data_IF_857981932142
#
_entry.id   IF_857981932142
#
_cell.length_a   1.000
_cell.length_b   1.000
_cell.length_c   1.000
_cell.angle_alpha   90.00
_cell.angle_beta   90.00
_cell.angle_gamma   90.00
#
_symmetry.space_group_name_H-M   'P 1'
#
loop_
_entity.id
_entity.type
_entity.pdbx_description
1 polymer ?
#
# COMPACT_ATOMS: atom_id res chain seq x y z
N UNK A 1 -51.98 13.31 -9.89
CA UNK A 1 -52.74 12.99 -9.05
C UNK A 1 -53.67 11.76 -9.41
N UNK A 2 -54.06 10.71 -9.22
CA UNK A 2 -54.32 10.03 -8.08
C UNK A 2 -55.92 9.47 -7.87
N UNK A 3 -56.01 7.92 -8.19
CA UNK A 3 -57.10 7.57 -7.65
C UNK A 3 -57.77 7.25 -8.33
N UNK A 4 -58.93 6.04 -8.28
CA UNK A 4 -59.19 4.59 -7.81
C UNK A 4 -59.93 3.43 -8.70
N UNK A 5 -59.26 2.48 -8.93
CA UNK A 5 -59.25 1.23 -8.03
C UNK A 5 -60.51 0.51 -8.42
N UNK A 6 -60.95 -1.10 -8.75
CA UNK A 6 -61.82 -2.09 -8.76
C UNK A 6 -62.99 -2.19 -8.28
N UNK A 7 -63.65 -3.31 -8.93
CA UNK A 7 -64.81 -4.26 -8.89
C UNK A 7 -64.57 -5.63 -9.97
N UNK A 8 -64.15 -6.61 -9.98
CA UNK A 8 -64.24 -7.86 -9.28
C UNK A 8 -65.50 -8.75 -9.53
N UNK A 9 -64.81 -9.83 -10.14
CA UNK A 9 -65.28 -10.99 -10.28
C UNK A 9 -66.62 -11.63 -11.47
N UNK A 10 -66.36 -12.78 -11.71
CA UNK A 10 -66.84 -13.92 -12.46
C UNK A 10 -68.48 -13.98 -13.36
N UNK A 11 -68.35 -15.00 -14.19
CA UNK A 11 -67.92 -16.56 -14.75
C UNK A 11 -68.18 -16.71 -16.08
N UNK A 12 -67.26 -17.39 -16.93
CA UNK A 12 -67.04 -18.90 -17.07
C UNK A 12 -67.87 -18.98 -18.24
N UNK A 13 -67.47 -19.92 -19.41
CA UNK A 13 -67.89 -20.88 -20.23
C UNK A 13 -66.62 -21.09 -21.24
N UNK A 14 -66.18 -22.27 -21.31
CA UNK A 14 -65.22 -23.01 -22.68
C UNK A 14 -65.50 -22.80 -23.61
N UNK A 15 -64.63 -23.52 -24.86
CA UNK A 15 -63.63 -23.87 -24.51
C UNK A 15 -63.73 -24.45 -26.49
N UNK A 16 -62.77 -24.31 -27.30
CA UNK A 16 -62.05 -25.13 -27.89
C UNK A 16 -61.00 -24.48 -28.74
N UNK A 17 -59.64 -24.49 -28.52
CA UNK A 17 -58.67 -24.30 -28.56
C UNK A 17 -58.14 -26.10 -29.83
N UNK A 18 -57.67 -25.55 -30.79
CA UNK A 18 -57.25 -26.62 -31.74
C UNK A 18 -55.16 -26.77 -31.92
N UNK A 19 -55.22 -28.02 -30.86
CA UNK A 19 -53.98 -28.21 -30.29
C UNK A 19 -53.04 -28.55 -32.04
N UNK A 20 -52.39 -27.38 -31.93
CA UNK A 20 -50.93 -27.42 -32.76
C UNK A 20 -49.92 -28.96 -32.72
N UNK A 21 -49.90 -29.93 -32.74
CA UNK A 21 -49.19 -30.67 -32.53
C UNK A 21 -47.20 -30.32 -32.78
N UNK A 22 -46.73 -29.59 -31.80
CA UNK A 22 -45.99 -29.68 -31.85
C UNK A 22 -44.69 -30.67 -31.88
N UNK A 23 -43.80 -31.47 -33.08
CA UNK A 23 -43.05 -32.36 -32.90
C UNK A 23 -41.98 -31.67 -31.75
N UNK A 24 -42.06 -33.03 -30.49
CA UNK A 24 -40.93 -32.79 -29.52
C UNK A 24 -40.18 -33.26 -30.33
N UNK A 25 -38.79 -32.80 -30.69
CA UNK A 25 -37.63 -33.15 -31.12
C UNK A 25 -36.32 -33.71 -30.03
N UNK A 26 -36.64 -35.03 -29.85
CA UNK A 26 -35.70 -36.10 -28.82
C UNK A 26 -34.59 -35.65 -29.34
N UNK A 27 -34.07 -35.03 -29.69
CA UNK A 27 -32.52 -35.04 -29.58
C UNK A 27 -32.64 -33.50 -28.57
N UNK A 28 -31.40 -34.19 -28.02
CA UNK A 28 -31.01 -33.15 -26.49
C UNK A 28 -30.17 -32.06 -27.02
N UNK A 29 -30.31 -30.97 -26.11
CA UNK A 29 -29.66 -29.75 -26.62
C UNK A 29 -28.80 -29.76 -27.96
N UNK A 30 -28.08 -29.22 -28.35
CA UNK A 30 -26.97 -29.48 -29.19
C UNK A 30 -25.47 -29.34 -28.95
N UNK A 31 -24.75 -30.22 -28.81
CA UNK A 31 -23.62 -30.48 -28.47
C UNK A 31 -22.51 -30.11 -28.82
N UNK A 32 -21.53 -28.87 -28.31
CA UNK A 32 -20.63 -28.45 -29.14
C UNK A 32 -19.53 -29.10 -29.78
N UNK A 33 -18.76 -28.66 -30.50
CA UNK A 33 -17.48 -30.02 -31.27
C UNK A 33 -16.31 -29.24 -30.06
N UNK A 34 -15.72 -30.05 -29.77
CA UNK A 34 -14.31 -29.90 -28.91
C UNK A 34 -13.55 -28.96 -29.85
N UNK A 35 -12.50 -28.33 -29.03
CA UNK A 35 -11.70 -27.39 -29.51
C UNK A 35 -10.63 -28.51 -30.15
N UNK A 36 -9.41 -28.16 -30.79
CA UNK A 36 -8.66 -29.12 -31.06
C UNK A 36 -7.06 -28.51 -30.83
N UNK A 37 -5.92 -29.14 -31.30
CA UNK A 37 -4.67 -28.90 -30.89
C UNK A 37 -4.23 -28.12 -29.32
N UNK A 38 -4.43 -29.14 -28.47
CA UNK A 38 -4.57 -27.91 -27.13
C UNK A 38 -2.96 -28.50 -27.01
N UNK A 39 -2.10 -27.18 -26.47
CA UNK A 39 -0.52 -27.49 -26.47
C UNK A 39 -0.43 -26.33 -25.15
N UNK A 40 0.44 -27.32 -24.11
CA UNK A 40 0.91 -26.74 -23.07
C UNK A 40 2.67 -26.11 -23.19
N UNK A 41 2.68 -24.60 -22.95
CA UNK A 41 3.99 -24.33 -22.88
C UNK A 41 4.39 -23.91 -21.78
N UNK A 42 5.71 -24.05 -21.04
CA UNK A 42 6.39 -23.19 -19.73
C UNK A 42 6.01 -21.59 -20.51
N UNK A 43 5.94 -20.70 -18.76
CA UNK A 43 5.71 -19.06 -19.24
C UNK A 43 6.54 -18.55 -19.40
N UNK A 44 7.54 -18.02 -20.09
CA UNK A 44 8.43 -17.57 -20.67
C UNK A 44 8.65 -15.74 -19.23
N UNK A 45 9.55 -15.85 -18.60
CA UNK A 45 10.30 -14.63 -17.79
C UNK A 45 9.34 -15.14 -16.38
N UNK A 46 9.06 -16.24 -15.87
CA UNK A 46 8.72 -16.69 -15.05
C UNK A 46 9.34 -16.86 -13.75
N UNK A 47 8.97 -17.35 -12.15
CA UNK A 47 9.77 -17.96 -11.41
C UNK A 47 9.60 -19.81 -11.52
N UNK A 48 8.64 -20.13 -12.79
CA UNK A 48 8.76 -21.77 -12.54
C UNK A 48 7.57 -21.80 -12.16
N UNK A 49 6.53 -21.36 -12.11
CA UNK A 49 4.75 -21.40 -11.58
C UNK A 49 4.03 -20.87 -12.22
N UNK A 50 4.20 -21.22 -13.60
CA UNK A 50 3.56 -20.99 -14.60
C UNK A 50 2.95 -21.45 -15.89
N UNK A 51 1.88 -22.25 -16.50
CA UNK A 51 2.30 -22.82 -17.89
C UNK A 51 0.84 -21.81 -18.82
N UNK A 52 1.27 -22.42 -19.93
CA UNK A 52 0.73 -21.37 -20.97
C UNK A 52 -0.34 -22.93 -21.63
N UNK A 53 -1.45 -23.04 -21.67
CA UNK A 53 -2.31 -23.76 -22.48
C UNK A 53 -3.19 -22.43 -23.60
N UNK A 54 -2.50 -23.59 -25.13
CA UNK A 54 -2.92 -22.92 -25.94
C UNK A 54 -3.71 -23.86 -26.41
N UNK A 55 -5.24 -23.32 -27.96
CA UNK A 55 -5.81 -24.73 -28.42
C UNK A 55 -6.34 -23.90 -29.61
N UNK A 56 -6.82 -24.42 -30.63
CA UNK A 56 -7.03 -24.07 -31.67
C UNK A 56 -8.59 -23.93 -31.49
N UNK A 57 -9.55 -23.15 -31.99
CA UNK A 57 -10.56 -22.95 -31.56
C UNK A 57 -11.80 -24.32 -32.31
N UNK A 58 -13.01 -24.15 -31.30
CA UNK A 58 -13.84 -25.47 -31.76
C UNK A 58 -14.46 -24.23 -33.25
N UNK A 59 -15.13 -25.48 -34.23
CA UNK A 59 -15.35 -25.52 -35.39
C UNK A 59 -17.02 -24.56 -34.93
N UNK A 60 -16.82 -24.95 -34.03
CA UNK A 60 -18.83 -24.79 -33.60
C UNK A 60 -18.69 -23.24 -32.73
N UNK A 61 -17.60 -22.56 -32.78
CA UNK A 61 -17.41 -21.15 -32.25
C UNK A 61 -17.01 -20.42 -33.29
N UNK A 62 -16.70 -21.07 -34.67
CA UNK A 62 -15.97 -20.12 -35.78
C UNK A 62 -17.60 -20.48 -36.85
N UNK A 63 -17.47 -21.27 -37.71
CA UNK A 63 -18.22 -21.70 -38.77
C UNK A 63 -19.45 -22.49 -39.04
N UNK A 64 -19.60 -23.50 -37.65
CA UNK A 64 -19.96 -24.68 -37.52
C UNK A 64 -21.48 -23.94 -36.71
N UNK A 65 -21.83 -24.42 -35.48
CA UNK A 65 -23.12 -24.27 -34.48
C UNK A 65 -23.66 -22.72 -33.88
N UNK A 66 -22.09 -22.20 -34.15
CA UNK A 66 -21.87 -20.81 -33.17
C UNK A 66 -22.90 -20.79 -32.11
N UNK A 67 -22.97 -22.38 -31.48
CA UNK A 67 -23.17 -22.55 -30.12
C UNK A 67 -22.44 -22.18 -28.67
N UNK A 68 -21.23 -22.07 -28.90
CA UNK A 68 -19.86 -21.57 -28.25
C UNK A 68 -19.97 -20.21 -27.67
N UNK A 69 -20.00 -20.32 -25.82
CA UNK A 69 -20.08 -19.04 -25.52
C UNK A 69 -18.90 -19.35 -24.31
N UNK A 70 -18.06 -20.06 -24.25
CA UNK A 70 -16.37 -20.33 -23.50
C UNK A 70 -16.04 -21.74 -23.32
N UNK A 71 -14.81 -21.60 -23.14
CA UNK A 71 -14.17 -23.08 -22.87
C UNK A 71 -13.66 -23.10 -21.42
N UNK A 72 -13.55 -24.27 -20.76
CA UNK A 72 -13.07 -24.51 -19.08
C UNK A 72 -11.85 -24.91 -19.65
N UNK A 73 -11.07 -24.25 -18.97
CA UNK A 73 -9.50 -25.64 -18.77
C UNK A 73 -8.98 -26.20 -17.64
N UNK A 74 -9.33 -27.29 -17.75
CA UNK A 74 -9.16 -28.48 -16.84
C UNK A 74 -7.94 -28.93 -16.29
N UNK A 75 -7.50 -28.58 -15.07
CA UNK A 75 -5.49 -29.40 -14.76
C UNK A 75 -6.04 -30.88 -13.53
N UNK A 76 -5.03 -31.15 -14.16
CA UNK A 76 -4.58 -32.52 -13.05
C UNK A 76 -2.66 -32.36 -12.80
N UNK A 77 -3.19 -33.32 -11.26
CA UNK A 77 -1.25 -33.59 -11.30
C UNK A 77 -1.06 -35.09 -11.75
N UNK A 78 -1.80 -35.75 -12.34
CA UNK A 78 -1.78 -37.31 -13.18
C UNK A 78 -2.77 -37.12 -14.36
N UNK A 79 -1.86 -38.22 -15.11
CA UNK A 79 -3.17 -38.47 -16.37
C UNK A 79 -4.18 -38.75 -16.48
N UNK A 80 -4.21 -39.42 -15.37
CA UNK A 80 -6.14 -39.72 -15.14
C UNK A 80 -6.45 -40.26 -13.91
N UNK A 81 -6.05 -38.45 -13.38
CA UNK A 81 -6.57 -38.22 -12.03
C UNK A 81 -7.80 -37.44 -12.25
N UNK A 82 -7.70 -36.62 -11.47
CA UNK A 82 -9.44 -35.80 -11.25
C UNK A 82 -8.66 -34.03 -11.58
N UNK A 83 -9.52 -34.06 -12.82
CA UNK A 83 -9.33 -32.89 -13.37
C UNK A 83 -10.11 -31.53 -12.60
N UNK A 84 -9.80 -30.70 -12.41
CA UNK A 84 -10.42 -29.04 -11.26
C UNK A 84 -10.25 -27.90 -12.54
N UNK A 85 -11.27 -27.56 -12.84
CA UNK A 85 -11.40 -26.28 -13.71
C UNK A 85 -10.51 -25.07 -12.84
N UNK A 86 -10.01 -24.62 -13.75
CA UNK A 86 -8.81 -23.57 -13.44
C UNK A 86 -9.25 -21.97 -13.99
N UNK A 87 -10.16 -22.20 -15.02
CA UNK A 87 -10.11 -20.92 -15.43
C UNK A 87 -11.67 -20.95 -16.98
N UNK A 88 -12.55 -20.11 -16.92
CA UNK A 88 -13.53 -20.24 -18.22
C UNK A 88 -12.86 -19.40 -18.94
N UNK A 89 -12.49 -19.22 -20.57
CA UNK A 89 -11.95 -18.24 -21.36
C UNK A 89 -13.36 -18.29 -22.82
N UNK A 90 -13.58 -16.95 -22.53
CA UNK A 90 -14.56 -16.40 -23.34
C UNK A 90 -14.57 -17.27 -24.67
N UNK A 91 -15.40 -17.40 -25.83
CA UNK A 91 -15.61 -17.74 -26.98
C UNK A 91 -14.32 -16.71 -27.71
N UNK A 92 -13.64 -17.29 -28.79
CA UNK A 92 -12.35 -16.61 -29.84
C UNK A 92 -11.26 -16.26 -29.52
N UNK A 93 -11.37 -17.00 -28.03
CA UNK A 93 -10.00 -16.89 -27.47
C UNK A 93 -9.39 -18.12 -26.89
N UNK A 94 -8.51 -18.23 -27.59
CA UNK A 94 -7.57 -19.64 -27.53
C UNK A 94 -6.62 -19.86 -27.15
N UNK A 95 -6.29 -19.23 -25.81
CA UNK A 95 -5.12 -19.49 -24.92
C UNK A 95 -5.76 -18.83 -23.29
N UNK A 96 -4.96 -19.51 -22.25
CA UNK A 96 -4.98 -19.56 -21.27
C UNK A 96 -4.31 -19.59 -20.11
N UNK A 97 -3.75 -18.68 -19.56
CA UNK A 97 -2.39 -18.32 -18.59
C UNK A 97 -2.89 -18.99 -17.30
N UNK A 98 -1.97 -20.12 -16.65
CA UNK A 98 -2.44 -20.85 -15.14
C UNK A 98 -1.39 -20.41 -14.32
N UNK A 99 -1.14 -19.61 -13.33
CA UNK A 99 0.00 -19.56 -13.02
C UNK A 99 -0.55 -18.47 -11.42
N UNK A 100 0.32 -19.32 -10.88
CA UNK A 100 0.34 -18.74 -9.15
C UNK A 100 1.46 -18.98 -8.52
N UNK A 101 2.17 -17.44 -7.89
CA UNK A 101 3.53 -17.81 -7.56
C UNK A 101 3.38 -17.80 -6.10
N UNK A 102 2.38 -17.50 -5.67
CA UNK A 102 1.99 -17.94 -3.90
C UNK A 102 2.23 -18.87 -3.07
N UNK A 103 3.76 -19.27 -2.40
CA UNK A 103 3.28 -20.24 -2.01
C UNK A 103 2.94 -20.75 -1.35
N UNK A 104 2.46 -21.83 -0.90
CA UNK A 104 1.40 -22.18 0.24
C UNK A 104 1.69 -22.09 1.43
N UNK A 105 1.15 -21.85 2.83
CA UNK A 105 1.80 -22.15 4.23
C UNK A 105 0.35 -22.26 4.95
N UNK A 106 0.66 -22.93 5.90
CA UNK A 106 -0.49 -23.10 6.68
C UNK A 106 -1.36 -22.13 7.73
N UNK A 107 -1.28 -21.51 7.02
CA UNK A 107 -2.80 -20.05 7.09
C UNK A 107 -3.22 -19.92 5.94
N UNK A 108 -2.15 -20.02 4.86
CA UNK A 108 -3.03 -19.63 3.61
C UNK A 108 -2.49 -21.05 2.26
N UNK A 109 -3.11 -21.70 2.47
CA UNK A 109 -3.37 -23.05 1.65
C UNK A 109 -3.64 -22.54 0.28
N UNK A 110 -2.48 -22.88 -0.94
CA UNK A 110 -2.64 -22.52 -1.82
C UNK A 110 -2.70 -24.12 -2.91
N UNK A 111 -3.94 -24.36 -3.59
CA UNK A 111 -3.90 -25.28 -4.22
C UNK A 111 -3.46 -24.90 -5.73
N UNK A 112 -3.69 -23.68 -6.35
CA UNK A 112 -3.19 -23.38 -7.81
C UNK A 112 -1.49 -23.06 -7.57
N UNK A 113 -0.69 -23.35 -6.48
CA UNK A 113 0.73 -23.18 -6.74
C UNK A 113 1.06 -24.31 -7.46
N UNK A 114 1.88 -24.19 -8.16
CA UNK A 114 2.86 -25.36 -9.10
C UNK A 114 4.55 -24.96 -9.02
N UNK A 115 5.24 -25.97 -8.13
CA UNK A 115 6.16 -26.10 -7.56
C UNK A 115 6.98 -26.13 -8.75
N UNK A 116 8.73 -25.42 -9.00
CA UNK A 116 8.92 -25.38 -10.02
C UNK A 116 9.53 -27.09 -10.48
N UNK A 117 9.92 -27.35 -11.97
CA UNK A 117 10.15 -28.96 -12.45
C UNK A 117 9.18 -29.70 -12.33
N UNK A 118 7.88 -29.14 -11.76
CA UNK A 118 6.41 -29.83 -11.56
C UNK A 118 5.84 -30.40 -13.44
N UNK A 119 5.00 -31.86 -13.92
CA UNK A 119 4.45 -31.87 -14.59
C UNK A 119 3.17 -32.11 -14.11
N UNK A 120 2.06 -30.85 -15.07
CA UNK A 120 0.51 -30.81 -14.79
C UNK A 120 0.13 -31.00 -16.37
N UNK A 121 -1.07 -31.80 -16.30
CA UNK A 121 -1.87 -32.37 -16.92
C UNK A 121 -3.13 -31.19 -17.49
N UNK A 122 -3.47 -31.07 -18.56
CA UNK A 122 -4.62 -30.50 -19.11
C UNK A 122 -5.34 -30.85 -19.97
N UNK A 123 -6.50 -30.88 -19.93
CA UNK A 123 -7.89 -30.61 -20.94
C UNK A 123 -8.62 -29.33 -21.17
N UNK A 124 -9.17 -29.19 -22.51
CA UNK A 124 -10.28 -27.92 -22.65
C UNK A 124 -11.35 -29.28 -23.52
N UNK A 125 -12.36 -28.26 -22.90
CA UNK A 125 -14.18 -28.21 -23.08
C UNK A 125 -14.83 -26.79 -23.88
N UNK A 126 -15.54 -27.49 -24.69
CA UNK A 126 -16.46 -26.26 -25.40
C UNK A 126 -17.37 -26.63 -24.46
N UNK A 127 -18.40 -25.08 -24.00
CA UNK A 127 -18.90 -24.62 -23.24
C UNK A 127 -19.96 -23.87 -24.17
N UNK A 128 -21.55 -24.68 -24.13
CA UNK A 128 -22.32 -24.17 -24.95
C UNK A 128 -23.17 -23.14 -24.21
N UNK A 129 -24.25 -22.10 -24.98
CA UNK A 129 -25.18 -21.35 -24.84
C UNK A 129 -26.36 -21.60 -23.55
N UNK A 130 -26.43 -23.25 -23.71
CA UNK A 130 -27.34 -24.02 -22.94
C UNK A 130 -26.33 -24.87 -21.92
N UNK A 131 -25.20 -24.82 -21.53
CA UNK A 131 -24.29 -25.22 -20.27
C UNK A 131 -24.20 -26.49 -20.88
N UNK A 132 -24.27 -26.85 -22.32
CA UNK A 132 -23.77 -28.41 -22.41
C UNK A 132 -22.27 -28.17 -23.14
N UNK A 133 -21.59 -29.19 -22.21
CA UNK A 133 -19.76 -29.85 -22.17
C UNK A 133 -20.09 -30.08 -23.59
N UNK A 134 -18.65 -29.99 -24.63
CA UNK A 134 -18.29 -30.63 -25.18
C UNK A 134 -17.42 -31.85 -24.83
N UNK A 135 -17.30 -32.98 -25.97
CA UNK A 135 -16.27 -34.27 -25.55
C UNK A 135 -15.11 -33.26 -24.90
N UNK A 136 -14.13 -33.73 -24.08
CA UNK A 136 -13.06 -32.81 -23.57
C UNK A 136 -11.40 -33.39 -24.64
N UNK A 137 -10.91 -32.89 -24.81
CA UNK A 137 -9.43 -32.75 -25.06
C UNK A 137 -9.14 -33.77 -25.11
N UNK A 138 -8.15 -34.17 -25.84
CA UNK A 138 -6.97 -35.37 -25.00
C UNK A 138 -6.19 -34.66 -24.39
N UNK A 139 -5.55 -35.27 -23.15
CA UNK A 139 -4.59 -34.83 -22.28
C UNK A 139 -3.23 -34.50 -22.53
N UNK A 140 -2.85 -33.36 -22.45
CA UNK A 140 -1.68 -32.24 -23.05
C UNK A 140 -0.94 -32.02 -21.61
N UNK A 141 0.41 -33.10 -21.83
CA UNK A 141 0.96 -32.46 -20.39
C UNK A 141 1.88 -30.81 -20.69
N UNK A 142 2.17 -30.50 -19.25
CA UNK A 142 3.09 -29.11 -19.58
C UNK A 142 4.21 -29.42 -18.39
N UNK A 143 5.40 -28.55 -18.35
CA UNK A 143 6.23 -29.12 -17.38
C UNK A 143 6.69 -27.48 -16.88
N UNK A 144 6.82 -27.12 -15.80
CA UNK A 144 7.23 -25.78 -15.11
C UNK A 144 8.14 -25.74 -15.35
N UNK A 145 9.25 -24.49 -15.73
CA UNK A 145 10.57 -24.50 -15.27
C UNK A 145 11.10 -22.81 -15.26
N UNK A 146 11.93 -23.07 -14.42
CA UNK A 146 12.35 -21.34 -13.55
C UNK A 146 12.96 -21.01 -14.56
N UNK A 147 12.82 -19.61 -14.63
CA UNK A 147 13.60 -18.42 -15.10
C UNK A 147 14.81 -17.87 -14.59
N UNK A 148 15.39 -17.73 -14.33
CA UNK A 148 16.37 -16.86 -14.10
C UNK A 148 17.06 -15.61 -14.15
N UNK A 149 16.18 -15.04 -14.99
CA UNK A 149 16.45 -13.57 -15.98
C UNK A 149 15.12 -13.42 -16.25
N UNK A 150 14.52 -12.36 -15.66
CA UNK A 150 12.96 -11.52 -16.21
C UNK A 150 13.61 -10.74 -16.86
N UNK A 151 13.40 -10.79 -18.73
CA UNK A 151 13.70 -9.79 -19.39
C UNK A 151 12.99 -8.47 -19.48
N UNK A 152 12.18 -8.32 -18.91
CA UNK A 152 10.84 -7.33 -18.78
C UNK A 152 11.71 -6.76 -17.18
N UNK A 153 12.26 -6.97 -16.41
CA UNK A 153 13.03 -6.41 -15.16
C UNK A 153 14.49 -5.90 -15.85
N UNK A 154 14.99 -5.98 -16.57
CA UNK A 154 16.30 -5.39 -17.14
C UNK A 154 16.71 -3.86 -17.08
N UNK A 155 15.47 -2.99 -17.41
CA UNK A 155 15.63 -1.68 -17.46
C UNK A 155 15.29 -1.15 -15.92
N UNK A 156 15.10 -1.92 -14.80
CA UNK A 156 15.05 -1.51 -13.34
C UNK A 156 15.93 -2.09 -12.69
N UNK A 157 17.27 -3.15 -13.76
CA UNK A 157 18.13 -3.37 -13.27
C UNK A 157 19.56 -2.56 -13.06
N UNK A 158 19.31 -2.57 -14.73
CA UNK A 158 19.99 -1.04 -14.95
C UNK A 158 20.16 0.22 -14.33
N UNK A 159 19.23 0.86 -14.00
CA UNK A 159 18.72 1.65 -13.09
C UNK A 159 19.04 1.39 -11.69
N UNK A 160 18.91 0.87 -11.30
CA UNK A 160 19.13 0.29 -9.92
C UNK A 160 20.94 0.43 -9.68
N UNK A 161 22.00 -0.55 -10.76
CA UNK A 161 22.93 0.03 -11.07
C UNK A 161 24.11 1.30 -10.92
N UNK A 162 23.15 2.21 -11.95
CA UNK A 162 23.17 3.78 -12.15
C UNK A 162 23.00 4.30 -11.16
N UNK A 163 22.02 3.88 -10.33
CA UNK A 163 21.61 4.53 -9.15
C UNK A 163 22.69 4.39 -8.00
N UNK A 164 23.14 3.64 -8.03
CA UNK A 164 24.39 2.44 -7.19
C UNK A 164 25.16 3.22 -7.32
N UNK A 165 25.55 3.21 -8.51
CA UNK A 165 27.12 4.15 -9.24
C UNK A 165 27.38 5.25 -8.75
N UNK A 166 26.27 5.84 -9.18
CA UNK A 166 25.67 7.22 -8.78
C UNK A 166 25.93 7.59 -7.42
N UNK A 167 25.61 7.30 -6.59
CA UNK A 167 25.64 7.58 -4.87
C UNK A 167 27.03 6.68 -4.48
N UNK A 168 28.20 5.77 -4.97
CA UNK A 168 28.97 5.79 -4.96
C UNK A 168 29.94 6.74 -5.10
N UNK A 169 30.16 6.93 -6.36
CA UNK A 169 30.99 8.41 -7.19
C UNK A 169 30.50 9.46 -5.84
N UNK A 170 29.04 9.94 -5.60
CA UNK A 170 29.09 11.22 -4.57
C UNK A 170 29.87 11.02 -3.71
N UNK A 171 29.55 9.79 -2.54
CA UNK A 171 30.07 9.28 -1.49
C UNK A 171 31.74 9.22 -1.13
N UNK A 172 32.10 8.85 -2.89
CA UNK A 172 33.87 8.83 -2.81
C UNK A 172 34.38 10.14 -3.12
N UNK A 173 33.28 10.95 -3.80
CA UNK A 173 34.04 12.47 -3.84
C UNK A 173 33.52 13.09 -2.64
N UNK A 174 32.82 12.65 -1.97
CA UNK A 174 32.32 13.67 -0.79
C UNK A 174 33.51 13.01 0.11
N UNK A 175 34.10 11.82 0.48
CA UNK A 175 35.27 11.04 1.30
C UNK A 175 36.33 11.80 0.76
N UNK A 176 36.72 12.48 -0.46
CA UNK A 176 38.20 12.94 -1.10
C UNK A 176 38.28 14.23 -0.63
N UNK A 177 37.09 14.75 0.25
CA UNK A 177 37.40 16.38 0.31
C UNK A 177 36.67 17.13 -0.44
N UNK A 178 35.97 16.85 -1.59
CA UNK A 178 35.12 17.77 -2.55
C UNK A 178 33.78 18.91 -1.32
N UNK A 179 34.31 20.29 -1.80
CA UNK A 179 33.48 20.72 -0.84
C UNK A 179 31.95 20.78 -1.62
N UNK A 180 30.98 19.43 -0.99
CA UNK A 180 29.60 19.60 -1.69
C UNK A 180 29.20 20.59 -1.14
N UNK A 181 28.31 21.73 -1.43
CA UNK A 181 27.36 22.91 -1.14
C UNK A 181 26.05 21.66 -0.84
N UNK A 182 26.29 21.64 0.93
CA UNK A 182 25.41 21.63 1.28
C UNK A 182 23.97 22.96 1.45
N UNK A 183 22.89 23.08 0.56
CA UNK A 183 22.02 23.79 0.68
C UNK A 183 21.39 24.03 2.10
N UNK A 184 21.28 25.27 2.62
CA UNK A 184 21.38 25.38 3.99
C UNK A 184 19.48 25.24 4.25
N UNK A 185 19.28 25.00 5.33
CA UNK A 185 17.13 24.63 4.94
C UNK A 185 17.15 25.98 5.69
N UNK A 186 15.98 26.65 5.14
CA UNK A 186 15.58 27.90 5.50
C UNK A 186 15.07 28.01 6.52
N UNK A 187 14.39 26.61 7.08
CA UNK A 187 13.38 26.12 8.53
C UNK A 187 14.74 26.24 9.60
N UNK A 188 15.88 25.55 9.57
CA UNK A 188 17.19 26.21 10.17
C UNK A 188 17.62 28.07 10.42
N UNK A 189 18.25 28.34 9.05
CA UNK A 189 18.53 29.85 9.21
C UNK A 189 17.31 30.44 9.99
N UNK A 190 16.02 30.77 10.04
CA UNK A 190 14.86 30.90 10.61
C UNK A 190 14.62 31.07 11.51
N UNK A 191 15.28 30.42 12.50
CA UNK A 191 16.08 29.73 14.06
C UNK A 191 16.35 30.79 14.77
N UNK A 192 17.76 31.32 14.15
CA UNK A 192 18.32 32.64 14.85
C UNK A 192 17.61 33.69 14.77
N UNK A 193 17.21 33.47 13.87
CA UNK A 193 16.74 35.27 12.96
C UNK A 193 15.42 35.51 14.20
N UNK A 194 14.56 34.46 14.34
CA UNK A 194 13.69 34.18 15.26
C UNK A 194 13.40 34.55 16.78
N UNK A 195 15.31 33.72 16.98
CA UNK A 195 15.62 34.57 18.34
C UNK A 195 16.08 35.71 18.32
N UNK A 196 16.84 36.52 17.55
CA UNK A 196 17.22 38.15 17.00
C UNK A 196 16.03 38.88 17.15
N UNK A 197 14.80 38.54 16.63
CA UNK A 197 13.77 39.11 16.88
C UNK A 197 12.85 39.64 18.40
N UNK A 198 13.16 38.31 18.44
CA UNK A 198 12.43 38.24 20.19
C UNK A 198 13.16 39.15 21.25
N UNK A 199 14.55 39.13 20.75
CA UNK A 199 15.70 39.30 22.08
C UNK A 199 15.18 41.33 21.58
N UNK A 200 14.74 41.38 20.30
CA UNK A 200 14.73 42.53 19.69
C UNK A 200 13.85 43.64 20.19
N UNK A 201 12.45 42.63 20.38
CA UNK A 201 11.39 42.85 20.88
C UNK A 201 10.84 42.76 22.65
N UNK A 202 12.52 41.96 23.39
CA UNK A 202 12.35 42.13 24.54
C UNK A 202 11.21 40.91 25.07
N UNK A 203 10.94 40.12 24.44
CA UNK A 203 10.04 39.26 24.46
C UNK A 203 10.16 37.72 24.74
N UNK A 204 9.74 37.17 25.51
CA UNK A 204 10.41 35.41 25.49
C UNK A 204 10.22 34.87 24.20
N UNK A 205 10.74 33.50 24.42
CA UNK A 205 10.39 32.83 23.14
C UNK A 205 9.47 31.07 24.00
N UNK A 206 8.64 30.80 23.86
CA UNK A 206 8.43 29.89 24.02
C UNK A 206 8.37 28.43 23.01
N UNK A 207 8.33 27.38 23.78
CA UNK A 207 9.27 26.18 23.11
C UNK A 207 8.47 24.55 23.80
N UNK A 208 7.90 24.56 22.71
CA UNK A 208 7.22 23.25 23.13
C UNK A 208 7.34 21.78 22.26
N UNK A 209 7.72 21.16 23.32
CA UNK A 209 8.48 19.62 23.23
C UNK A 209 7.05 18.81 22.62
N UNK A 210 5.96 19.45 22.67
CA UNK A 210 4.64 18.68 22.04
C UNK A 210 4.69 17.54 23.30
N UNK A 211 3.97 15.96 23.18
CA UNK A 211 3.22 15.23 23.90
C UNK A 211 4.11 14.01 23.97
N UNK A 212 4.87 13.96 22.89
CA UNK A 212 5.76 12.89 22.71
C UNK A 212 6.62 12.85 24.38
N UNK A 213 7.46 11.54 24.60
CA UNK A 213 7.80 10.66 26.01
C UNK A 213 9.37 11.46 25.13
N UNK A 214 10.60 10.93 26.57
CA UNK A 214 11.80 10.83 26.20
C UNK A 214 12.65 10.27 25.07
N UNK A 215 11.61 8.99 24.82
CA UNK A 215 12.03 7.74 24.10
C UNK A 215 11.88 8.16 22.45
N UNK A 216 10.91 8.83 22.33
CA UNK A 216 10.26 9.24 20.99
C UNK A 216 11.77 10.30 20.30
N UNK A 217 12.13 9.79 19.16
CA UNK A 217 12.87 9.97 17.96
C UNK A 217 12.63 11.41 17.69
N UNK A 218 11.19 12.15 17.72
CA UNK A 218 10.94 13.67 17.42
C UNK A 218 11.44 14.44 18.71
N UNK A 219 10.98 13.71 20.00
CA UNK A 219 11.23 14.62 21.16
C UNK A 219 12.84 14.37 21.31
N UNK A 220 13.47 13.52 20.85
CA UNK A 220 15.00 13.62 21.32
C UNK A 220 15.82 14.29 20.24
N UNK A 221 15.52 14.53 19.43
CA UNK A 221 15.62 15.85 18.32
C UNK A 221 15.16 17.03 18.61
N UNK A 222 14.12 17.32 19.43
CA UNK A 222 13.36 18.50 19.91
C UNK A 222 14.60 18.67 21.13
N UNK A 223 15.07 18.20 22.02
CA UNK A 223 16.08 18.46 23.03
C UNK A 223 17.25 19.05 22.66
N UNK A 224 17.42 18.53 21.68
CA UNK A 224 18.63 18.50 20.34
C UNK A 224 18.81 20.38 19.72
N UNK A 225 17.32 20.25 19.65
CA UNK A 225 17.24 21.68 18.79
C UNK A 225 16.88 23.04 20.14
N UNK A 226 16.45 22.63 21.54
CA UNK A 226 15.85 23.17 22.62
C UNK A 226 17.69 23.36 22.75
N UNK A 227 18.65 22.38 23.08
CA UNK A 227 19.96 23.18 23.29
C UNK A 227 20.86 24.14 22.87
N UNK A 228 20.41 23.78 21.53
CA UNK A 228 20.78 25.24 20.62
C UNK A 228 20.61 26.44 20.64
N UNK A 229 18.85 26.06 20.92
CA UNK A 229 17.95 27.44 21.05
C UNK A 229 18.63 28.06 22.44
N UNK A 230 18.46 27.18 23.41
CA UNK A 230 18.96 27.86 25.36
C UNK A 230 20.17 28.39 25.27
N UNK A 231 21.55 27.82 24.05
CA UNK A 231 22.45 28.60 24.01
C UNK A 231 22.38 29.77 23.53
N UNK A 232 21.58 30.15 22.55
CA UNK A 232 21.87 31.20 22.11
C UNK A 232 21.11 32.12 22.55
N UNK A 233 19.82 31.79 23.27
CA UNK A 233 19.15 33.02 24.49
C UNK A 233 19.87 32.89 25.56
N UNK A 234 20.80 32.68 25.83
CA UNK A 234 21.49 32.88 26.72
C UNK A 234 22.80 34.13 26.27
N UNK A 235 23.55 33.71 25.18
CA UNK A 235 23.96 34.53 24.74
C UNK A 235 23.39 35.96 24.72
N UNK A 236 22.32 36.01 24.00
CA UNK A 236 21.28 36.87 24.03
C UNK A 236 20.52 37.28 24.91
N UNK A 237 20.85 36.89 26.30
CA UNK A 237 19.84 37.14 27.74
C UNK A 237 18.62 37.43 26.89
N UNK A 238 18.17 36.48 26.30
CA UNK A 238 16.42 36.15 26.37
C UNK A 238 15.80 35.01 26.90
N UNK A 239 14.74 35.03 27.56
CA UNK A 239 13.91 34.64 28.42
C UNK A 239 13.49 33.19 27.41
N UNK A 240 13.48 32.25 27.95
CA UNK A 240 12.93 30.86 27.04
C UNK A 240 11.97 30.42 28.26
N UNK A 241 10.57 29.95 27.93
CA UNK A 241 9.76 29.33 28.42
C UNK A 241 9.50 27.97 27.65
N UNK A 242 9.35 26.61 28.71
CA UNK A 242 9.61 25.52 28.53
C UNK A 242 7.99 24.47 29.02
N UNK A 243 7.49 24.77 29.08
CA UNK A 243 5.87 24.11 29.36
C UNK A 243 6.64 22.81 28.87
N UNK A 244 6.00 21.78 29.67
CA UNK A 244 6.33 20.28 29.23
C UNK A 244 4.80 19.63 29.83
N UNK A 245 4.99 18.25 29.25
CA UNK A 245 3.61 17.27 29.84
C UNK A 245 3.85 16.06 30.32
N UNK A 246 5.58 15.61 30.35
CA UNK A 246 5.77 14.70 30.99
C UNK A 246 7.07 14.49 31.81
N UNK A 247 6.71 14.15 33.01
CA UNK A 247 8.15 14.50 34.02
C UNK A 247 9.32 13.97 33.69
N UNK A 248 9.60 13.01 32.81
CA UNK A 248 11.02 12.68 32.55
C UNK A 248 11.27 13.81 31.67
N UNK A 249 10.79 13.94 30.39
CA UNK A 249 10.66 15.01 29.66
C UNK A 249 10.84 16.66 30.64
N UNK A 250 10.58 16.43 31.66
CA UNK A 250 10.74 18.27 32.35
C UNK A 250 12.65 17.72 32.72
N UNK A 251 13.00 16.44 33.28
CA UNK A 251 14.03 16.66 33.59
C UNK A 251 15.31 16.64 33.17
N UNK A 252 15.18 16.43 31.51
CA UNK A 252 15.67 16.17 30.58
C UNK A 252 15.98 17.51 30.04
N UNK A 253 14.41 18.32 29.79
CA UNK A 253 14.55 19.87 29.35
C UNK A 253 15.49 20.33 30.66
N UNK A 254 15.29 20.40 31.67
CA UNK A 254 15.83 21.09 32.50
C UNK A 254 17.42 21.56 32.46
N UNK A 255 17.87 19.72 32.75
CA UNK A 255 19.59 19.63 32.31
C UNK A 255 19.96 19.76 31.23
N UNK A 256 18.96 19.84 29.82
CA UNK A 256 19.37 20.61 28.33
C UNK A 256 19.32 21.97 28.39
N UNK A 257 18.75 22.90 29.02
CA UNK A 257 18.90 24.52 29.25
C UNK A 257 19.53 25.18 30.07
N UNK A 258 20.03 23.91 31.04
CA UNK A 258 21.08 24.15 32.10
C UNK A 258 22.41 24.06 31.78
N UNK A 259 22.59 23.41 30.84
CA UNK A 259 23.87 22.70 30.04
C UNK A 259 23.96 23.67 29.52
N UNK A 260 23.30 24.09 28.77
CA UNK A 260 23.23 25.04 27.54
C UNK A 260 23.52 26.37 28.24
N UNK A 261 23.58 26.71 29.41
CA UNK A 261 23.52 28.25 29.89
C UNK A 261 24.95 27.87 30.71
N UNK A 262 25.63 26.99 30.95
CA UNK A 262 26.29 26.92 31.60
C UNK A 262 27.82 27.02 30.82
N UNK A 263 27.12 26.07 29.28
CA UNK A 263 28.05 26.17 27.81
C UNK A 263 28.71 27.54 27.58
N UNK A 264 27.03 28.15 27.67
CA UNK A 264 27.26 29.81 27.22
C UNK A 264 27.99 31.16 27.94
N UNK A 265 28.60 30.35 29.39
CA UNK A 265 29.29 31.23 30.35
C UNK A 265 28.08 32.22 30.79
N UNK A 266 27.16 31.94 31.08
CA UNK A 266 25.92 32.33 31.63
C UNK A 266 25.07 31.58 33.01
N UNK A 267 25.62 30.78 33.81
CA UNK A 267 24.83 29.82 34.69
C UNK A 267 24.02 30.82 35.99
N UNK A 268 24.04 32.49 35.65
CA UNK A 268 23.51 33.24 36.86
C UNK A 268 22.36 33.84 36.25
N UNK A 269 21.64 33.32 35.09
CA UNK A 269 20.75 33.59 34.13
C UNK A 269 19.89 32.08 33.74
N UNK A 270 20.37 31.06 34.06
CA UNK A 270 19.39 30.02 33.93
C UNK A 270 18.50 30.48 35.51
N UNK A 271 17.05 29.90 35.03
CA UNK A 271 15.59 29.75 35.53
C UNK A 271 15.21 28.61 35.71
N UNK A 272 14.88 27.46 36.72
CA UNK A 272 14.18 26.60 36.21
C UNK A 272 12.86 26.63 36.30
N UNK A 273 12.39 27.73 36.79
CA UNK A 273 10.79 27.94 37.53
C UNK A 273 10.01 28.45 35.77
N UNK A 274 11.15 28.32 34.85
CA UNK A 274 11.09 28.69 33.47
C UNK A 274 10.89 27.51 32.42
N UNK A 275 10.97 26.09 32.83
CA UNK A 275 10.95 24.65 32.72
C UNK A 275 10.06 24.04 33.79
N UNK A 276 8.76 24.17 33.26
CA UNK A 276 7.91 23.59 34.37
C UNK A 276 6.77 22.81 33.44
N UNK A 277 6.45 21.45 34.27
CA UNK A 277 5.29 20.44 34.23
C UNK A 277 4.26 21.17 34.23
N UNK A 278 3.43 21.40 33.50
CA UNK A 278 1.76 21.49 33.18
C UNK A 278 0.61 20.56 33.64
N UNK A 279 0.50 18.62 32.77
CA UNK A 279 -0.29 18.04 33.19
C UNK A 279 -0.26 16.90 31.73
N UNK A 280 -0.81 15.99 32.51
CA UNK A 280 -0.41 14.66 31.62
C UNK A 280 -1.50 14.62 30.71
N UNK A 281 -2.56 15.36 30.54
CA UNK A 281 -3.55 15.20 29.64
C UNK A 281 -3.68 16.28 28.60
N UNK A 282 -3.52 15.62 27.66
CA UNK A 282 -3.62 16.63 25.89
C UNK A 282 -4.09 18.32 25.91
N UNK A 283 -5.62 17.61 26.58
CA UNK A 283 -6.30 19.19 25.99
C UNK A 283 -6.27 20.37 26.92
N UNK A 284 -5.70 19.27 28.19
CA UNK A 284 -5.58 20.79 29.55
C UNK A 284 -3.98 21.15 29.03
N UNK A 285 -3.09 20.66 28.62
CA UNK A 285 -1.77 21.06 28.00
C UNK A 285 -2.23 21.71 27.06
N UNK A 286 -2.61 21.67 25.96
CA UNK A 286 -2.95 22.83 24.91
C UNK A 286 -3.54 23.75 25.60
N UNK A 287 -4.65 24.01 26.66
CA UNK A 287 -5.30 24.92 27.03
C UNK A 287 -4.49 25.71 27.96
N UNK A 288 -3.26 25.34 28.65
CA UNK A 288 -2.31 26.06 29.47
C UNK A 288 -1.25 26.71 28.74
N UNK A 289 -0.85 26.17 27.73
CA UNK A 289 0.13 26.53 26.49
C UNK A 289 -0.62 27.93 26.07
N UNK A 290 -2.04 27.51 25.29
CA UNK A 290 -2.51 28.63 24.81
C UNK A 290 -2.66 29.73 25.92
N UNK A 291 -3.06 29.58 27.09
CA UNK A 291 -2.93 30.98 28.29
C UNK A 291 -1.40 31.39 28.61
N UNK A 292 -0.68 31.35 28.11
CA UNK A 292 0.98 31.43 28.09
C UNK A 292 0.96 32.09 26.80
N UNK A 293 0.31 31.90 25.78
CA UNK A 293 0.73 32.42 24.73
C UNK A 293 0.26 33.90 25.15
N UNK A 294 -1.32 33.67 25.22
CA UNK A 294 -1.91 34.83 25.85
C UNK A 294 -1.63 35.76 26.40
N UNK A 295 -1.12 35.47 27.67
CA UNK A 295 0.04 36.13 28.55
C UNK A 295 1.45 36.94 28.44
N UNK A 296 1.80 35.93 28.11
CA UNK A 296 3.21 36.10 28.17
C UNK A 296 3.67 36.92 26.32
N UNK A 297 2.74 36.97 25.07
CA UNK A 297 2.70 37.48 24.77
C UNK A 297 4.01 37.01 23.82
N UNK A 298 4.45 35.38 23.29
CA UNK A 298 6.09 35.43 22.99
C UNK A 298 5.86 36.08 21.68
N UNK A 299 7.27 36.39 21.20
CA UNK A 299 7.12 36.87 19.97
C UNK A 299 7.91 35.56 18.82
N UNK A 300 8.44 34.35 19.39
CA UNK A 300 8.66 33.16 18.82
C UNK A 300 8.02 32.21 19.21
N UNK A 301 7.57 31.23 18.56
CA UNK A 301 6.83 29.95 19.84
C UNK A 301 7.84 28.99 18.46
N UNK A 302 8.05 28.42 19.40
CA UNK A 302 9.13 26.71 18.53
C UNK A 302 8.23 25.31 19.08
N UNK A 303 7.63 24.84 18.08
CA UNK A 303 7.31 23.44 17.92
C UNK A 303 7.93 22.31 17.67
N UNK A 304 8.44 21.74 18.67
CA UNK A 304 9.76 20.62 17.74
C UNK A 304 9.23 19.32 18.71
N UNK A 305 8.57 18.26 18.25
CA UNK A 305 8.50 16.61 18.78
C UNK A 305 7.05 16.58 18.53
N UNK A 306 6.98 15.61 19.13
CA UNK A 306 5.50 14.88 18.89
C UNK A 306 3.95 15.74 19.32
N UNK A 307 3.66 15.74 17.95
CA UNK A 307 2.28 16.88 17.95
C UNK A 307 0.87 15.69 17.65
N UNK A 308 -0.21 15.96 18.00
CA UNK A 308 -1.50 15.29 17.60
C UNK A 308 -2.42 16.21 17.47
N UNK A 309 -3.37 16.30 18.32
CA UNK A 309 -4.56 17.20 17.93
C UNK A 309 -4.25 19.04 18.57
N UNK A 310 -3.33 18.74 19.18
CA UNK A 310 -2.73 20.21 19.62
C UNK A 310 -1.58 20.78 18.73
N UNK A 311 -2.01 20.20 17.84
CA UNK A 311 -1.38 20.44 16.35
C UNK A 311 -2.10 21.81 15.66
N UNK A 312 -3.80 21.99 16.30
CA UNK A 312 -4.63 23.14 15.79
C UNK A 312 -4.45 24.28 16.24
N UNK A 313 -3.60 24.65 17.22
CA UNK A 313 -3.00 25.49 17.82
C UNK A 313 -2.61 26.53 17.23
#
# INVERSE_FOLDING_TARGET
MTKKLLVLLLFFLFGLAAAQEAVQDTTGPPVPAPPTNVRVVDKPNDGGHGLIVKWDLSKDDVNGLQNVVSYDVLRSSSSDGEFVSRGTIPKGLGQFEDMDATVPSADNPNPNFMPVNSTWYYKVVAISDQHVNSKATEVVPGTTKANLIHMQKIPILIASFLLTGLLWVFIASARKGKKLYVRPLAGIDAVDDAIGRATEMGKPILYILGLGTAGDIATIAGFTILSRVARRTAEYQTKVIVPVQDPVVLAIAQETVRTAYLEAGRPDQYNPDNIFFLTSMQFPYVAAVNGIMLRERPATNFYMGTFYAESLI
#
